data_IF_544455174056
#
_entry.id   IF_544455174056
#
_cell.length_a   1.000
_cell.length_b   1.000
_cell.length_c   1.000
_cell.angle_alpha   90.00
_cell.angle_beta   90.00
_cell.angle_gamma   90.00
#
_symmetry.space_group_name_H-M   'P 1'
#
loop_
_entity.id
_entity.type
_entity.pdbx_description
1 polymer ?
#
# COMPACT_ATOMS: atom_id res chain seq x y z
N UNK A 1 29.69 -20.47 -8.99
CA UNK A 1 30.64 -19.62 -8.60
C UNK A 1 28.67 -18.19 -8.80
N UNK A 2 28.70 -17.40 -7.74
CA UNK A 2 27.50 -16.79 -7.42
C UNK A 2 27.73 -15.62 -8.23
N UNK A 3 26.91 -15.05 -8.42
CA UNK A 3 26.77 -13.61 -9.11
C UNK A 3 26.90 -12.78 -8.61
N UNK A 4 26.80 -12.35 -7.12
CA UNK A 4 27.67 -11.35 -6.56
C UNK A 4 29.19 -11.38 -6.52
N UNK A 5 29.58 -12.06 -6.37
CA UNK A 5 31.08 -12.94 -6.00
C UNK A 5 31.77 -12.51 -6.94
N UNK A 6 31.59 -13.00 -8.93
CA UNK A 6 31.62 -12.36 -9.77
C UNK A 6 31.69 -10.45 -10.07
N UNK A 7 30.96 -10.11 -9.58
CA UNK A 7 30.40 -8.77 -10.04
C UNK A 7 30.58 -7.68 -8.95
N UNK A 8 30.89 -7.92 -7.55
CA UNK A 8 31.20 -7.04 -6.50
C UNK A 8 32.38 -7.34 -5.96
N UNK A 9 33.33 -5.99 -5.41
CA UNK A 9 34.54 -6.38 -4.37
C UNK A 9 33.50 -6.93 -3.26
N UNK A 10 34.78 -8.47 -2.65
CA UNK A 10 34.45 -9.04 -1.74
C UNK A 10 33.76 -8.03 -0.11
N UNK A 11 34.42 -7.03 -0.04
CA UNK A 11 34.31 -5.99 1.45
C UNK A 11 32.40 -6.05 1.08
N UNK A 12 32.31 -5.23 0.06
CA UNK A 12 30.85 -5.20 -0.10
C UNK A 12 29.97 -6.50 -0.28
N UNK A 13 30.43 -7.63 -0.63
CA UNK A 13 29.55 -8.09 -0.09
C UNK A 13 29.27 -8.53 1.04
N UNK A 14 30.36 -8.67 2.22
CA UNK A 14 30.89 -9.09 3.33
C UNK A 14 29.32 -7.74 4.02
N UNK A 15 29.52 -6.76 3.47
CA UNK A 15 28.50 -5.53 4.18
C UNK A 15 27.16 -5.58 3.93
N UNK A 16 26.90 -6.47 2.76
CA UNK A 16 25.75 -6.71 2.38
C UNK A 16 25.02 -7.67 2.66
N UNK A 17 25.61 -9.15 2.90
CA UNK A 17 24.97 -10.02 3.63
C UNK A 17 24.75 -9.20 5.41
N UNK A 18 25.57 -8.60 5.83
CA UNK A 18 25.27 -8.47 6.72
C UNK A 18 24.65 -7.17 7.08
N UNK A 19 24.11 -6.46 6.31
CA UNK A 19 22.33 -5.75 6.56
C UNK A 19 21.21 -6.33 6.13
N UNK A 20 21.65 -7.18 4.91
CA UNK A 20 20.09 -7.84 4.50
C UNK A 20 20.61 -8.85 5.63
N UNK A 21 20.80 -9.38 6.44
CA UNK A 21 20.48 -10.37 7.83
C UNK A 21 20.15 -9.90 9.00
N UNK A 22 20.30 -8.05 9.09
CA UNK A 22 19.63 -7.05 10.23
C UNK A 22 18.53 -7.31 9.67
N UNK A 23 18.07 -6.86 8.48
CA UNK A 23 16.76 -5.93 7.84
C UNK A 23 15.82 -7.36 7.73
N UNK A 24 16.61 -8.28 7.44
CA UNK A 24 15.32 -9.84 7.48
C UNK A 24 15.17 -10.41 9.49
N UNK A 25 16.11 -10.23 9.87
CA UNK A 25 15.57 -10.26 11.67
C UNK A 25 14.70 -9.10 12.06
N UNK A 26 14.99 -8.04 11.46
CA UNK A 26 13.59 -7.27 12.12
C UNK A 26 12.66 -7.46 10.86
N UNK A 27 12.85 -7.79 9.67
CA UNK A 27 11.34 -8.39 9.02
C UNK A 27 10.33 -9.50 9.82
N UNK A 28 10.98 -10.04 10.55
CA UNK A 28 10.45 -11.35 11.23
C UNK A 28 9.95 -11.00 12.24
N UNK A 29 10.82 -9.65 13.52
CA UNK A 29 10.11 -9.15 14.36
C UNK A 29 8.77 -8.61 14.25
N UNK A 30 8.82 -7.56 12.79
CA UNK A 30 7.50 -6.78 12.63
C UNK A 30 6.66 -7.99 12.37
N UNK A 31 6.93 -9.13 11.49
CA UNK A 31 5.50 -10.05 10.92
C UNK A 31 5.33 -10.83 12.08
N UNK A 32 6.00 -10.94 13.30
CA UNK A 32 5.67 -11.58 14.39
C UNK A 32 4.57 -10.44 15.28
N UNK A 33 5.10 -9.51 15.36
CA UNK A 33 4.15 -8.87 15.86
C UNK A 33 2.82 -8.24 15.33
N UNK A 34 2.80 -7.79 13.81
CA UNK A 34 1.36 -8.00 12.75
C UNK A 34 0.96 -8.84 13.03
N UNK A 35 1.23 -10.11 13.26
CA UNK A 35 0.34 -11.50 13.66
C UNK A 35 -0.54 -11.36 15.14
N UNK A 36 0.61 -11.16 15.92
CA UNK A 36 -0.09 -10.84 17.50
C UNK A 36 -1.37 -9.62 17.34
N UNK A 37 -0.40 -8.36 16.74
CA UNK A 37 -1.79 -7.31 16.40
C UNK A 37 -2.95 -7.43 15.89
N UNK A 38 -2.94 -8.58 14.82
CA UNK A 38 -4.47 -9.29 14.29
C UNK A 38 -5.03 -9.53 14.97
N UNK A 39 -4.26 -10.69 15.46
CA UNK A 39 -4.48 -11.69 16.41
C UNK A 39 -5.51 -11.36 17.81
N UNK A 40 -5.16 -10.16 18.62
CA UNK A 40 -5.40 -9.38 19.53
C UNK A 40 -7.04 -8.90 18.63
N UNK A 41 -7.32 -8.24 18.01
CA UNK A 41 -8.07 -7.77 16.94
C UNK A 41 -9.26 -8.56 16.31
N UNK A 42 -8.87 -10.06 16.84
CA UNK A 42 -10.12 -10.79 16.41
C UNK A 42 -10.82 -11.19 17.51
N UNK A 43 -12.45 -11.36 16.83
CA UNK A 43 -13.30 -11.31 17.47
C UNK A 43 -13.77 -10.10 18.22
N UNK A 44 -13.36 -9.16 17.80
CA UNK A 44 -13.43 -7.57 18.07
C UNK A 44 -14.11 -6.82 17.15
N UNK A 45 -15.59 -6.30 17.79
CA UNK A 45 -16.16 -5.34 17.20
C UNK A 45 -15.66 -4.07 16.45
N UNK A 46 -15.23 -4.16 15.16
CA UNK A 46 -14.60 -2.99 14.50
C UNK A 46 -15.47 -1.61 14.96
N UNK A 47 -15.10 0.04 14.83
CA UNK A 47 -15.84 1.01 14.76
C UNK A 47 -16.93 0.55 13.00
N UNK A 48 -17.65 1.19 12.43
CA UNK A 48 -18.04 1.40 11.18
C UNK A 48 -16.80 1.42 10.00
N UNK A 49 -16.44 0.73 9.12
CA UNK A 49 -15.32 0.84 8.37
C UNK A 49 -13.72 0.28 8.50
N UNK A 50 -13.85 0.62 10.24
CA UNK A 50 -12.41 0.38 10.72
C UNK A 50 -11.64 -1.13 10.50
N UNK A 51 -12.49 -1.85 10.16
CA UNK A 51 -12.05 -3.19 9.62
C UNK A 51 -11.14 -3.29 8.28
N UNK A 52 -11.33 -1.73 7.07
CA UNK A 52 -10.65 -1.76 6.21
C UNK A 52 -8.94 -1.49 6.86
N UNK A 53 -8.69 -0.75 7.81
CA UNK A 53 -7.45 -1.03 8.23
C UNK A 53 -6.53 -2.50 8.49
N UNK A 54 -7.69 -3.49 9.42
CA UNK A 54 -7.38 -4.88 9.09
C UNK A 54 -7.14 -5.49 8.30
N UNK A 55 -7.19 -5.27 7.15
CA UNK A 55 -7.46 -5.98 5.72
C UNK A 55 -6.25 -5.03 5.19
N UNK A 56 -5.43 -3.92 5.43
CA UNK A 56 -4.50 -3.30 4.91
C UNK A 56 -3.58 -3.94 5.37
N UNK A 57 -3.79 -3.97 6.36
CA UNK A 57 -2.28 -4.76 7.79
C UNK A 57 -2.07 -5.80 6.93
N UNK A 58 -2.94 -6.75 7.11
CA UNK A 58 -3.07 -8.31 6.37
C UNK A 58 -2.37 -8.18 5.33
N UNK A 59 -2.44 -7.54 4.41
CA UNK A 59 -1.85 -7.43 2.86
C UNK A 59 -0.40 -6.95 2.87
N UNK A 60 -0.13 -6.09 3.92
CA UNK A 60 1.44 -5.72 4.21
C UNK A 60 1.77 -6.78 4.93
N UNK A 61 1.36 -7.53 5.91
CA UNK A 61 1.85 -8.55 6.18
C UNK A 61 2.32 -10.13 5.58
N UNK A 62 1.57 -9.85 4.58
CA UNK A 62 1.60 -11.17 3.11
C UNK A 62 2.87 -10.37 2.54
N UNK A 63 2.66 -9.30 1.98
CA UNK A 63 3.89 -8.75 1.69
C UNK A 63 5.50 -8.78 2.19
N UNK A 64 4.92 -8.53 3.18
CA UNK A 64 6.30 -8.64 3.97
C UNK A 64 7.40 -9.63 4.46
N UNK A 65 6.09 -11.15 4.27
CA UNK A 65 6.37 -12.54 4.40
C UNK A 65 7.21 -12.89 2.82
N UNK A 66 6.31 -12.03 2.10
CA UNK A 66 7.01 -12.60 0.97
C UNK A 66 8.41 -12.01 0.22
N UNK A 67 8.61 -10.74 0.76
CA UNK A 67 9.76 -10.02 0.34
C UNK A 67 10.93 -10.65 1.47
N UNK A 68 10.58 -11.12 2.52
CA UNK A 68 11.41 -12.27 3.62
C UNK A 68 12.12 -13.11 3.16
N UNK A 69 10.80 -14.10 2.24
CA UNK A 69 11.29 -15.23 1.63
C UNK A 69 12.09 -14.64 0.62
N UNK A 70 12.21 -13.69 -0.05
CA UNK A 70 12.81 -13.38 -1.22
C UNK A 70 14.43 -12.82 -0.67
N UNK A 71 14.61 -12.53 0.15
CA UNK A 71 15.36 -11.20 0.78
C UNK A 71 16.77 -12.04 1.26
N UNK A 72 16.82 -13.33 1.11
CA UNK A 72 18.30 -14.41 1.10
C UNK A 72 19.02 -14.50 -0.25
N UNK A 73 17.94 -14.13 -1.42
CA UNK A 73 18.40 -14.76 -2.86
C UNK A 73 19.23 -13.78 -3.24
N UNK A 74 19.13 -12.39 -2.70
CA UNK A 74 19.85 -11.16 -2.76
C UNK A 74 21.34 -11.19 -2.29
N UNK A 75 21.66 -11.98 -1.46
CA UNK A 75 23.23 -12.83 -1.11
C UNK A 75 23.42 -13.20 -2.52
N UNK A 76 23.30 -14.27 -3.28
CA UNK A 76 23.70 -14.85 -4.25
C UNK A 76 23.42 -13.71 -5.62
N UNK A 77 22.00 -13.16 -5.74
CA UNK A 77 21.78 -12.63 -6.56
C UNK A 77 21.12 -11.63 -6.51
N UNK A 78 22.11 -10.18 -6.72
CA UNK A 78 20.95 -8.75 -6.39
C UNK A 78 19.78 -8.71 -7.49
N UNK A 79 19.81 -9.13 -8.55
CA UNK A 79 19.07 -9.11 -9.45
C UNK A 79 17.05 -9.55 -8.82
N UNK A 80 17.12 -10.25 -8.00
CA UNK A 80 15.96 -10.30 -6.94
C UNK A 80 15.19 -9.44 -6.33
N UNK A 81 16.02 -7.87 -6.28
CA UNK A 81 15.75 -6.58 -5.87
C UNK A 81 14.36 -6.31 -6.41
N UNK A 82 14.69 -6.57 -7.74
CA UNK A 82 13.14 -6.16 -8.69
C UNK A 82 11.84 -6.65 -7.55
N UNK A 83 11.94 -7.31 -7.38
CA UNK A 83 10.75 -8.27 -6.76
C UNK A 83 10.59 -7.52 -5.97
N UNK A 84 11.94 -7.52 -4.80
CA UNK A 84 11.36 -7.48 -3.70
C UNK A 84 10.96 -5.73 -3.66
N UNK A 85 11.93 -4.90 -4.52
CA UNK A 85 11.14 -3.52 -4.32
C UNK A 85 9.27 -3.11 -4.77
N UNK A 86 9.06 -3.97 -5.91
CA UNK A 86 7.74 -4.09 -6.40
C UNK A 86 6.66 -4.51 -5.18
N UNK A 87 7.60 -5.51 -3.76
CA UNK A 87 6.83 -6.20 -2.71
C UNK A 87 6.21 -4.97 -2.08
N UNK A 88 7.40 -3.99 -1.50
CA UNK A 88 7.81 -2.62 -0.98
C UNK A 88 7.21 -1.37 -1.26
N UNK A 89 6.95 -1.28 -2.44
CA UNK A 89 6.17 0.05 -3.24
C UNK A 89 4.56 -0.34 -2.92
N UNK A 90 4.13 -2.33 -2.71
CA UNK A 90 3.03 -2.26 -2.58
C UNK A 90 2.49 -2.18 -1.11
N UNK A 91 3.17 -2.55 -0.54
CA UNK A 91 3.27 -1.98 1.12
C UNK A 91 3.49 -0.71 1.12
N UNK A 92 4.14 0.42 0.77
CA UNK A 92 3.90 1.88 1.06
C UNK A 92 2.71 2.40 0.54
N UNK A 93 2.06 1.64 -0.88
CA UNK A 93 0.80 2.15 -1.56
C UNK A 93 -0.09 1.92 0.13
N UNK A 94 -0.42 0.89 0.22
CA UNK A 94 -0.86 0.06 1.47
C UNK A 94 -1.02 1.57 2.91
N UNK A 95 0.42 1.24 3.08
CA UNK A 95 0.87 2.35 3.87
C UNK A 95 -0.28 4.01 3.87
N UNK A 96 0.32 4.55 2.55
CA UNK A 96 0.06 5.67 2.68
C UNK A 96 -2.31 5.67 2.22
N UNK A 97 -2.74 4.58 1.65
CA UNK A 97 -3.95 4.17 1.71
C UNK A 97 -4.46 4.43 3.35
N UNK A 98 -3.80 3.05 4.00
CA UNK A 98 -4.01 3.33 5.55
C UNK A 98 -3.99 5.03 6.26
N UNK A 99 -3.33 5.50 5.86
CA UNK A 99 -2.63 7.27 6.54
C UNK A 99 -4.45 8.03 5.97
N UNK A 100 -4.19 7.70 4.53
CA UNK A 100 -5.17 8.45 3.99
C UNK A 100 -6.68 8.15 4.90
N UNK A 101 -7.03 6.96 4.90
CA UNK A 101 -8.86 6.82 5.28
C UNK A 101 -8.47 6.75 7.15
N UNK A 102 -7.15 6.87 7.71
CA UNK A 102 -7.05 7.28 9.11
C UNK A 102 -7.11 8.93 9.06
N UNK A 103 -6.67 9.41 8.52
CA UNK A 103 -7.15 11.23 7.89
C UNK A 103 -8.55 11.07 7.61
N UNK A 104 -9.65 10.09 7.43
CA UNK A 104 -11.03 10.57 7.90
C UNK A 104 -11.89 10.15 8.53
N UNK A 105 -11.08 9.20 9.52
CA UNK A 105 -11.89 8.56 11.13
C UNK A 105 -12.32 9.98 11.57
N UNK A 106 -13.08 10.00 12.10
CA UNK A 106 -14.19 10.90 13.13
C UNK A 106 -14.10 10.39 14.19
N UNK A 107 -13.42 10.61 15.59
CA UNK A 107 -13.75 10.06 16.81
C UNK A 107 -15.27 10.35 17.57
N UNK A 108 -15.83 11.07 17.36
CA UNK A 108 -17.67 11.50 17.67
C UNK A 108 -18.40 10.99 16.72
N UNK A 109 -18.08 10.67 15.40
CA UNK A 109 -18.76 9.89 14.67
C UNK A 109 -19.20 8.24 14.90
N UNK A 110 -19.79 7.77 15.24
CA UNK A 110 -20.31 6.06 15.55
C UNK A 110 -20.49 5.67 13.95
N UNK A 111 -21.21 6.52 12.60
CA UNK A 111 -21.46 5.87 11.41
C UNK A 111 -20.09 6.05 10.90
N UNK A 112 -19.26 6.93 10.91
CA UNK A 112 -17.67 7.06 10.55
C UNK A 112 -17.94 7.86 9.10
N UNK A 113 -18.73 7.95 8.79
CA UNK A 113 -20.09 8.72 7.40
C UNK A 113 -18.69 9.11 6.46
N UNK A 114 -17.67 10.03 6.60
CA UNK A 114 -16.69 10.35 6.07
C UNK A 114 -15.73 9.41 5.32
N UNK A 115 -15.61 8.20 6.49
CA UNK A 115 -14.27 7.19 5.92
C UNK A 115 -14.94 6.35 4.84
N UNK A 116 -16.68 6.35 5.43
CA UNK A 116 -17.30 4.84 4.66
C UNK A 116 -17.77 5.57 3.21
N UNK A 117 -17.72 6.98 3.35
CA UNK A 117 -17.68 7.57 1.38
C UNK A 117 -16.48 7.59 1.15
N UNK A 118 -15.72 7.77 1.79
CA UNK A 118 -14.22 7.03 1.39
C UNK A 118 -14.21 5.82 0.87
N UNK A 119 -14.04 4.97 1.47
CA UNK A 119 -14.10 3.80 0.93
C UNK A 119 -14.64 3.36 -0.26
N UNK A 120 -16.51 4.10 -0.32
CA UNK A 120 -17.17 3.62 -1.17
C UNK A 120 -16.59 4.33 -2.89
N UNK A 121 -15.69 5.17 -2.61
CA UNK A 121 -15.22 6.12 -3.97
C UNK A 121 -13.94 5.33 -4.68
N UNK A 122 -13.23 4.22 -3.28
CA UNK A 122 -11.96 3.88 -3.69
C UNK A 122 -12.64 2.49 -4.29
N UNK A 123 -13.84 1.65 -3.49
CA UNK A 123 -14.30 1.02 -4.08
C UNK A 123 -15.01 0.79 -5.56
N UNK A 124 -15.46 2.43 -5.98
CA UNK A 124 -16.31 2.68 -6.99
C UNK A 124 -15.16 2.86 -8.50
N UNK A 125 -14.32 3.41 -7.81
CA UNK A 125 -12.63 3.12 -8.74
C UNK A 125 -12.24 2.02 -9.34
N UNK A 126 -11.99 1.12 -8.14
CA UNK A 126 -11.70 0.23 -8.24
C UNK A 126 -12.68 -1.15 -9.22
N UNK A 127 -13.67 -0.78 -9.24
CA UNK A 127 -14.83 -1.20 -10.15
C UNK A 127 -15.09 -1.14 -11.70
N UNK A 128 -15.10 0.24 -11.90
CA UNK A 128 -14.87 1.70 -12.79
C UNK A 128 -13.49 0.60 -13.54
N UNK A 129 -12.61 0.59 -12.86
CA UNK A 129 -11.41 0.07 -13.37
C UNK A 129 -10.94 -1.36 -14.32
N UNK A 130 -11.85 -2.44 -13.04
CA UNK A 130 -11.84 -2.97 -13.51
C UNK A 130 -13.05 -3.72 -14.45
N UNK A 131 -14.03 -2.95 -15.30
CA UNK A 131 -14.37 -2.71 -15.87
C UNK A 131 -14.08 -2.41 -17.29
N UNK A 132 -13.39 -1.07 -16.80
CA UNK A 132 -12.56 -0.78 -18.11
C UNK A 132 -11.43 -1.79 -18.91
N UNK A 133 -10.68 -2.71 -17.89
CA UNK A 133 -10.10 -3.45 -18.38
C UNK A 133 -10.50 -4.26 -18.81
N UNK A 134 -11.73 -4.95 -18.60
CA UNK A 134 -12.68 -6.23 -19.42
C UNK A 134 -13.01 -5.63 -20.44
N UNK A 135 -13.50 -4.64 -20.84
CA UNK A 135 -14.00 -4.12 -21.99
C UNK A 135 -13.02 -4.17 -22.99
N UNK A 136 -11.25 -3.63 -22.48
CA UNK A 136 -10.29 -3.54 -23.41
C UNK A 136 -9.88 -4.69 -23.92
N UNK A 137 -10.15 -5.97 -23.18
CA UNK A 137 -9.81 -7.46 -23.34
C UNK A 137 -11.08 -7.33 -24.10
N UNK A 138 -12.20 -7.79 -24.31
CA UNK A 138 -13.28 -7.73 -25.14
C UNK A 138 -13.36 -7.37 -26.32
N UNK A 139 -12.53 -5.69 -26.64
CA UNK A 139 -12.17 -5.55 -27.67
C UNK A 139 -11.40 -6.06 -28.53
N UNK A 140 -10.53 -6.13 -27.93
CA UNK A 140 -8.79 -6.94 -28.20
C UNK A 140 -8.95 -8.61 -28.57
N UNK A 141 -10.11 -9.16 -27.86
CA UNK A 141 -10.42 -10.61 -28.80
C UNK A 141 -11.24 -10.40 -30.12
N UNK A 142 -12.29 -9.63 -29.97
CA UNK A 142 -12.95 -8.73 -30.84
C UNK A 142 -11.96 -8.96 -32.64
N UNK A 143 -11.08 -8.11 -31.80
CA UNK A 143 -10.17 -7.60 -33.07
C UNK A 143 -9.45 -8.88 -33.34
N UNK A 144 -8.61 -10.04 -32.47
CA UNK A 144 -8.16 -10.65 -32.95
C UNK A 144 -9.31 -11.82 -33.62
N UNK A 145 -10.44 -12.16 -33.29
CA UNK A 145 -11.01 -12.88 -34.01
C UNK A 145 -11.39 -12.45 -35.31
N UNK A 146 -11.67 -10.91 -35.35
CA UNK A 146 -12.05 -10.19 -37.45
C UNK A 146 -10.54 -10.76 -37.84
N UNK A 147 -9.50 -10.72 -37.61
CA UNK A 147 -7.93 -10.61 -38.29
C UNK A 147 -7.74 -12.22 -38.45
N UNK A 148 -8.35 -13.14 -37.36
CA UNK A 148 -8.52 -14.28 -37.77
C UNK A 148 -9.52 -14.98 -38.87
N UNK A 149 -10.77 -14.29 -38.65
CA UNK A 149 -11.70 -14.55 -39.98
C UNK A 149 -12.87 -15.22 -39.39
N UNK A 150 -12.35 -15.56 -37.82
CA UNK A 150 -13.40 -16.04 -36.40
C UNK A 150 -14.43 -15.12 -36.59
N UNK A 151 -16.18 -15.65 -36.06
CA UNK A 151 -17.09 -14.59 -35.69
C UNK A 151 -16.49 -14.09 -34.53
N UNK A 152 -17.10 -12.77 -34.10
CA UNK A 152 -16.67 -12.55 -32.71
C UNK A 152 -17.77 -12.48 -32.02
N UNK A 153 -16.82 -12.99 -30.96
CA UNK A 153 -17.59 -13.60 -29.53
C UNK A 153 -18.74 -12.37 -29.00
N UNK A 154 -20.21 -12.37 -28.73
CA UNK A 154 -20.82 -11.43 -28.30
C UNK A 154 -20.24 -10.55 -27.30
N UNK A 155 -20.29 -9.63 -27.24
CA UNK A 155 -19.96 -8.64 -25.84
C UNK A 155 -21.16 -8.67 -25.05
N UNK A 156 -21.06 -9.09 -23.59
CA UNK A 156 -21.48 -8.79 -22.21
C UNK A 156 -21.60 -7.63 -21.76
N UNK A 157 -22.94 -6.96 -21.64
CA UNK A 157 -23.23 -5.96 -20.51
C UNK A 157 -22.41 -5.92 -18.98
N UNK A 158 -21.09 -6.40 -19.01
CA UNK A 158 -20.58 -6.16 -17.92
C UNK A 158 -20.84 -5.09 -17.17
N UNK A 159 -21.14 -3.77 -17.26
CA UNK A 159 -21.57 -2.32 -16.72
C UNK A 159 -22.52 -2.76 -15.70
N UNK A 160 -23.59 -3.01 -16.62
CA UNK A 160 -24.96 -3.60 -16.10
C UNK A 160 -24.44 -4.63 -14.60
N UNK A 161 -23.99 -5.59 -14.97
CA UNK A 161 -23.43 -6.66 -14.27
C UNK A 161 -23.02 -6.31 -12.44
N UNK A 162 -22.05 -5.43 -13.21
CA UNK A 162 -21.51 -4.47 -11.85
C UNK A 162 -22.06 -3.54 -10.90
N UNK A 163 -22.93 -2.91 -12.08
CA UNK A 163 -23.89 -1.97 -11.32
C UNK A 163 -25.12 -2.59 -10.31
N UNK A 164 -25.91 -3.91 -11.03
CA UNK A 164 -26.21 -4.23 -9.61
C UNK A 164 -25.89 -5.13 -8.86
N UNK A 165 -24.50 -5.30 -8.93
CA UNK A 165 -24.16 -5.49 -7.84
C UNK A 165 -23.57 -4.51 -6.45
N UNK A 166 -23.72 -3.29 -7.05
CA UNK A 166 -23.11 -1.85 -6.02
C UNK A 166 -24.28 -1.22 -6.07
N UNK A 167 -25.58 -1.42 -5.73
CA UNK A 167 -26.76 -0.15 -6.35
C UNK A 167 -26.43 0.91 -5.20
N UNK A 168 -25.85 0.84 -4.12
CA UNK A 168 -25.26 2.19 -3.25
C UNK A 168 -23.94 3.07 -4.02
N UNK A 169 -23.41 2.64 -4.96
CA UNK A 169 -22.75 3.83 -5.97
C UNK A 169 -23.21 4.28 -7.13
N UNK A 170 -24.47 3.94 -7.34
CA UNK A 170 -25.17 4.00 -8.48
C UNK A 170 -26.03 5.71 -8.24
N UNK A 171 -26.35 6.41 -9.01
CA UNK A 171 -27.79 7.54 -8.60
C UNK A 171 -29.09 6.81 -9.01
N UNK A 172 -30.20 7.76 -8.74
CA UNK A 172 -31.02 7.17 -9.38
C UNK A 172 -31.60 6.98 -10.62
N UNK A 173 -30.84 7.71 -11.74
CA UNK A 173 -30.62 7.17 -13.09
C UNK A 173 -30.05 6.05 -13.94
N UNK A 174 -29.30 5.36 -12.72
CA UNK A 174 -28.42 4.52 -13.12
C UNK A 174 -27.04 4.40 -13.20
N UNK A 175 -27.12 5.48 -13.26
CA UNK A 175 -25.26 6.21 -13.14
C UNK A 175 -24.42 5.87 -12.41
N UNK A 176 -22.95 5.88 -12.65
CA UNK A 176 -22.33 5.82 -11.65
C UNK A 176 -21.81 7.40 -10.70
N UNK A 177 -21.97 7.58 -9.27
CA UNK A 177 -22.20 8.25 -8.60
C UNK A 177 -21.10 9.23 -8.67
N UNK A 178 -20.95 10.58 -8.78
CA UNK A 178 -19.86 11.13 -8.36
C UNK A 178 -19.19 11.02 -7.22
N UNK A 179 -17.70 11.71 -7.29
CA UNK A 179 -17.10 11.68 -5.72
C UNK A 179 -17.77 12.80 -5.26
N UNK A 180 -18.17 13.96 -6.02
CA UNK A 180 -18.68 14.79 -4.93
C UNK A 180 -20.19 14.83 -4.54
N UNK A 181 -21.12 13.26 -5.13
CA UNK A 181 -21.98 13.40 -4.61
C UNK A 181 -22.15 12.06 -3.10
N UNK A 182 -20.87 11.08 -3.81
CA UNK A 182 -20.78 10.28 -2.42
C UNK A 182 -20.01 11.36 -0.97
N UNK A 183 -19.51 12.38 -1.38
CA UNK A 183 -19.13 13.13 -0.43
C UNK A 183 -19.94 14.23 -0.02
N UNK A 184 -21.33 14.15 -0.81
CA UNK A 184 -22.85 15.17 -0.17
C UNK A 184 -22.76 15.23 1.26
N UNK A 185 -23.11 14.17 2.09
CA UNK A 185 -22.91 13.69 3.28
C UNK A 185 -21.29 13.51 4.20
N UNK A 186 -20.78 13.92 3.60
CA UNK A 186 -19.55 13.87 4.69
C UNK A 186 -18.93 15.44 5.24
N UNK A 187 -19.01 15.00 6.48
CA UNK A 187 -18.79 16.23 7.69
C UNK A 187 -17.82 17.29 6.94
N UNK A 188 -18.58 18.92 7.10
CA UNK A 188 -17.70 19.62 6.63
C UNK A 188 -16.37 20.00 6.81
N UNK A 189 -15.37 19.87 7.46
CA UNK A 189 -14.13 20.09 8.35
C UNK A 189 -13.80 19.51 7.35
N UNK A 190 -13.73 17.75 7.24
CA UNK A 190 -12.90 16.74 6.57
C UNK A 190 -13.31 17.22 4.54
N UNK A 191 -14.67 17.21 3.98
CA UNK A 191 -15.20 17.62 3.21
C UNK A 191 -14.13 18.88 2.14
N UNK A 192 -14.09 19.83 3.29
CA UNK A 192 -13.44 20.99 2.61
C UNK A 192 -11.76 20.93 2.39
N UNK A 193 -11.19 19.32 3.05
CA UNK A 193 -9.69 19.23 3.69
C UNK A 193 -9.66 17.94 1.93
N UNK A 194 -10.34 17.39 1.86
CA UNK A 194 -10.83 16.64 0.60
C UNK A 194 -10.99 17.48 -0.83
N UNK A 195 -11.83 18.44 -0.84
CA UNK A 195 -12.51 18.93 -1.67
C UNK A 195 -11.18 20.15 -2.45
N UNK A 196 -10.04 20.64 -2.08
CA UNK A 196 -9.24 21.58 -2.31
C UNK A 196 -8.36 21.43 -3.06
N UNK A 197 -8.51 20.04 -4.02
CA UNK A 197 -7.81 19.95 -5.10
C UNK A 197 -9.58 19.94 -6.32
N UNK A 198 -9.49 20.94 -7.01
CA UNK A 198 -10.52 21.17 -7.72
C UNK A 198 -11.28 20.07 -9.02
N UNK A 199 -10.66 19.08 -8.92
CA UNK A 199 -11.24 17.92 -9.55
C UNK A 199 -11.47 16.72 -8.89
N UNK A 200 -12.65 16.20 -8.40
CA UNK A 200 -13.70 15.07 -7.83
C UNK A 200 -13.45 13.57 -8.86
N UNK A 201 -12.13 13.80 -9.47
CA UNK A 201 -11.64 12.52 -10.34
C UNK A 201 -10.89 12.02 -9.35
N UNK A 202 -10.57 10.54 -10.02
CA UNK A 202 -10.17 9.03 -9.82
C UNK A 202 -9.22 9.81 -8.53
N UNK A 203 -8.88 9.00 -7.99
CA UNK A 203 -8.18 9.58 -6.36
C UNK A 203 -6.55 8.62 -6.03
N UNK A 204 -6.35 9.34 -6.66
CA UNK A 204 -4.58 8.79 -7.21
C UNK A 204 -3.46 8.93 -6.24
N UNK A 205 -2.40 8.67 -5.74
CA UNK A 205 -1.62 8.20 -4.76
C UNK A 205 -1.06 10.32 -4.03
N UNK A 206 -0.94 10.96 -5.41
CA UNK A 206 -0.22 12.31 -5.50
C UNK A 206 -1.71 12.78 -4.45
N UNK A 207 -3.02 12.84 -4.75
CA UNK A 207 -3.84 13.20 -4.19
C UNK A 207 -4.25 12.56 -2.25
N UNK A 208 -3.86 11.39 -2.60
CA UNK A 208 -3.86 10.87 -0.92
C UNK A 208 -2.66 11.75 -0.09
N UNK A 209 -1.63 12.02 -0.79
CA UNK A 209 -0.31 12.67 -0.35
C UNK A 209 -0.81 14.14 0.05
N UNK A 210 -1.10 14.78 -0.67
CA UNK A 210 -1.73 15.94 -0.69
C UNK A 210 -2.68 16.28 0.09
N UNK A 211 -3.90 15.74 0.57
CA UNK A 211 -4.41 15.12 1.73
C UNK A 211 -3.65 15.20 3.00
N UNK A 212 -2.87 14.30 2.82
CA UNK A 212 -2.43 14.20 3.93
C UNK A 212 -1.25 15.73 4.66
N UNK A 213 -0.58 16.46 3.42
CA UNK A 213 0.30 17.38 4.23
C UNK A 213 -0.88 18.15 3.98
N UNK A 214 -2.57 18.65 3.72
CA UNK A 214 -3.23 19.62 4.26
C UNK A 214 -3.97 19.19 5.91
N UNK A 215 -3.42 17.99 6.13
CA UNK A 215 -3.61 17.63 7.70
C UNK A 215 -2.36 17.70 8.63
N UNK A 216 -1.59 18.70 8.05
CA UNK A 216 -0.11 19.07 8.71
C UNK A 216 0.44 17.19 9.42
N UNK A 217 0.53 16.63 8.76
CA UNK A 217 0.73 15.03 8.99
C UNK A 217 2.54 14.97 8.53
N UNK A 218 3.30 14.74 9.69
CA UNK A 218 5.17 15.27 9.24
C UNK A 218 5.55 13.83 8.07
N UNK A 219 4.77 12.48 8.04
CA UNK A 219 5.43 12.05 7.35
C UNK A 219 5.06 11.71 5.86
N UNK A 220 4.55 13.29 5.46
CA UNK A 220 4.13 13.05 3.92
C UNK A 220 5.15 13.02 2.89
N UNK A 221 6.04 13.77 3.29
CA UNK A 221 7.64 14.02 2.29
C UNK A 221 7.91 12.90 2.12
N UNK A 222 8.32 11.88 3.45
CA UNK A 222 9.12 10.54 3.44
C UNK A 222 8.17 9.42 2.70
N UNK A 223 7.01 9.87 2.66
CA UNK A 223 5.42 8.71 1.92
C UNK A 223 5.62 8.81 0.45
N UNK A 224 5.94 10.35 -0.07
CA UNK A 224 6.34 10.76 -0.90
C UNK A 224 7.74 10.42 -1.83
N UNK A 225 8.69 10.55 -0.76
CA UNK A 225 9.76 9.70 -1.20
C UNK A 225 9.82 8.42 -1.72
N UNK A 226 9.47 7.37 -0.43
CA UNK A 226 9.40 6.00 -0.85
C UNK A 226 8.45 5.89 -1.61
N UNK A 227 7.40 6.32 -2.30
CA UNK A 227 6.71 5.82 -3.29
C UNK A 227 7.45 5.94 -4.46
N UNK A 228 7.76 6.84 -4.97
CA UNK A 228 8.53 7.91 -6.16
C UNK A 228 9.75 7.12 -6.23
N UNK A 229 10.88 6.35 -5.35
CA UNK A 229 11.71 5.90 -5.46
C UNK A 229 11.60 4.30 -5.70
N UNK A 230 10.28 3.40 -5.11
CA UNK A 230 10.17 1.98 -5.63
C UNK A 230 9.13 1.90 -6.95
N UNK A 231 8.53 3.25 -7.14
CA UNK A 231 7.50 3.48 -8.75
C UNK A 231 8.86 3.08 -9.74
N UNK A 232 9.87 3.29 -10.11
CA UNK A 232 10.83 3.33 -10.57
C UNK A 232 11.06 1.83 -10.86
N UNK A 233 10.54 0.90 -10.15
CA UNK A 233 11.09 -0.36 -10.63
C UNK A 233 9.40 -1.22 -11.02
N UNK A 234 7.97 -0.74 -11.42
CA UNK A 234 7.01 -0.48 -11.73
C UNK A 234 7.12 -1.10 -13.29
N UNK A 235 7.69 -0.29 -14.23
CA UNK A 235 8.31 -0.40 -15.71
C UNK A 235 9.36 -0.78 -15.77
N UNK A 236 9.89 -1.49 -17.33
CA UNK A 236 10.57 -2.08 -17.18
C UNK A 236 11.51 -0.49 -18.28
N UNK A 237 11.65 0.41 -17.52
CA UNK A 237 12.03 1.96 -18.08
C UNK A 237 13.37 1.50 -18.77
N UNK A 238 14.06 2.09 -19.57
CA UNK A 238 15.53 1.71 -20.02
C UNK A 238 16.63 2.56 -19.22
N UNK A 239 16.58 3.16 -18.35
CA UNK A 239 17.10 2.94 -17.00
C UNK A 239 16.74 2.38 -15.78
N UNK A 240 15.86 1.34 -15.96
CA UNK A 240 15.52 0.40 -15.08
C UNK A 240 16.99 -1.13 -14.74
N UNK A 241 17.35 -1.22 -16.10
CA UNK A 241 18.75 -1.46 -15.83
C UNK A 241 19.78 -0.89 -15.26
N UNK A 242 20.38 0.28 -15.35
CA UNK A 242 20.94 1.18 -14.86
C UNK A 242 20.89 1.40 -13.00
N UNK A 243 19.76 0.60 -12.67
CA UNK A 243 19.11 1.10 -10.98
C UNK A 243 19.04 -0.34 -10.72
N UNK A 244 19.04 -1.33 -11.76
CA UNK A 244 18.92 -2.81 -11.52
C UNK A 244 20.87 -3.08 -11.00
N UNK A 245 21.30 -2.49 -12.00
CA UNK A 245 23.09 -2.64 -11.74
C UNK A 245 23.94 -2.05 -10.57
N UNK A 246 23.11 -1.10 -9.69
CA UNK A 246 23.35 -0.28 -8.58
C UNK A 246 22.35 0.19 -7.39
N UNK A 247 23.63 0.44 -6.27
CA UNK A 247 22.52 1.08 -5.15
C UNK A 247 21.54 0.15 -4.68
N UNK A 248 22.36 -1.27 -4.55
CA UNK A 248 21.35 -2.23 -3.50
C UNK A 248 21.67 -1.68 -2.17
N UNK A 249 22.52 -0.82 -1.59
CA UNK A 249 22.48 -0.06 -0.27
C UNK A 249 21.56 0.94 -0.10
N UNK A 250 20.80 1.53 -1.13
CA UNK A 250 19.98 2.61 -1.41
C UNK A 250 19.05 1.84 -0.79
N UNK A 251 18.70 1.00 -1.86
CA UNK A 251 17.52 -0.12 -1.88
C UNK A 251 17.42 -0.65 -0.18
N UNK A 252 18.19 -1.64 0.37
CA UNK A 252 18.31 -1.32 1.96
C UNK A 252 17.76 -0.29 2.30
N UNK A 253 18.36 0.87 2.71
CA UNK A 253 17.72 1.86 3.17
C UNK A 253 16.36 2.01 3.59
N UNK A 254 16.14 2.28 2.05
CA UNK A 254 14.32 2.55 1.54
C UNK A 254 13.37 1.47 2.40
N UNK A 255 13.96 0.26 2.47
CA UNK A 255 13.18 -0.82 2.71
C UNK A 255 13.47 -0.60 4.25
N UNK A 256 14.34 -0.14 5.01
CA UNK A 256 14.59 0.13 6.50
C UNK A 256 12.92 1.27 6.98
N UNK A 257 13.58 2.56 5.76
CA UNK A 257 12.34 2.96 6.23
C UNK A 257 11.40 2.44 5.98
N UNK A 258 10.57 1.83 4.98
CA UNK A 258 9.38 1.33 4.99
C UNK A 258 8.93 0.71 5.81
N UNK A 259 9.86 -0.73 6.59
CA UNK A 259 9.40 -0.68 8.42
C UNK A 259 9.48 0.05 9.16
N UNK A 260 9.87 1.27 9.55
CA UNK A 260 9.67 2.36 9.95
C UNK A 260 8.20 3.14 9.86
N UNK A 261 7.84 3.50 8.80
CA UNK A 261 6.43 4.02 8.36
C UNK A 261 5.67 2.93 9.20
N UNK A 262 5.59 1.61 8.68
CA UNK A 262 5.18 0.48 9.48
C UNK A 262 5.11 0.49 10.72
N UNK A 263 5.64 0.96 11.29
CA UNK A 263 5.77 0.70 13.12
C UNK A 263 4.85 2.29 13.61
N UNK A 264 5.15 3.06 12.58
CA UNK A 264 4.31 4.39 12.95
C UNK A 264 3.15 4.22 12.73
N UNK A 265 2.97 3.25 11.77
CA UNK A 265 1.15 2.89 11.11
C UNK A 265 0.16 2.80 12.47
N UNK A 266 0.84 1.35 12.63
CA UNK A 266 0.58 0.65 13.73
C UNK A 266 0.45 1.50 14.70
N UNK A 267 0.90 2.21 15.63
CA UNK A 267 0.95 3.03 16.14
C UNK A 267 0.04 4.15 16.29
N UNK A 268 -0.54 4.54 15.52
CA UNK A 268 -1.41 5.23 14.98
C UNK A 268 -3.07 4.39 14.87
N UNK A 269 -2.98 3.48 14.58
CA UNK A 269 -4.12 2.70 14.47
C UNK A 269 -4.51 2.25 15.87
N UNK A 270 -3.53 2.20 16.88
CA UNK A 270 -4.28 1.78 17.78
C UNK A 270 -5.05 2.83 18.80
N UNK A 271 -4.91 4.09 17.92
CA UNK A 271 -6.37 5.03 18.51
C UNK A 271 -7.49 5.09 17.96
N UNK A 272 -7.59 4.18 16.59
CA UNK A 272 -8.97 3.90 16.12
C UNK A 272 -9.53 2.70 16.03
N UNK A 273 -8.61 1.63 16.26
CA UNK A 273 -8.89 0.17 16.32
C UNK A 273 -9.45 -0.33 17.91
N UNK A 274 -10.07 -1.30 17.74
CA UNK A 274 -10.68 -1.95 19.38
C UNK A 274 -9.60 -2.97 19.07
N UNK A 275 -8.78 -2.75 20.52
CA UNK A 275 -7.48 -4.35 20.43
C UNK A 275 -7.40 -4.89 22.13
N UNK A 276 -7.04 -5.70 21.93
CA UNK A 276 -6.98 -5.95 23.20
C UNK A 276 -5.86 -6.40 23.68
N UNK A 277 -5.45 -5.91 25.00
CA UNK A 277 -4.20 -6.07 25.44
C UNK A 277 -3.09 -4.93 25.37
N UNK A 278 -4.04 -3.60 24.70
CA UNK A 278 -3.44 -2.56 23.70
C UNK A 278 -2.17 -1.74 24.71
N UNK A 279 -2.18 -1.77 26.05
CA UNK A 279 -1.07 -1.02 26.85
C UNK A 279 0.17 -1.89 26.20
N UNK A 280 0.09 -3.58 26.49
CA UNK A 280 1.35 -4.31 26.22
C UNK A 280 1.57 -3.91 24.92
N UNK A 281 0.46 -4.26 23.90
CA UNK A 281 1.04 -3.98 22.42
C UNK A 281 2.21 -3.03 22.63
N UNK A 282 1.54 -2.02 22.90
CA UNK A 282 1.76 -0.32 22.43
C UNK A 282 3.77 -0.29 23.00
N UNK A 283 3.60 -0.91 24.19
CA UNK A 283 5.07 -0.83 24.54
C UNK A 283 6.05 -1.96 24.25
N UNK A 284 5.61 -3.18 23.55
CA UNK A 284 6.29 -4.21 22.31
C UNK A 284 6.35 -3.38 21.63
N UNK A 285 5.35 -2.83 20.84
CA UNK A 285 5.90 -1.72 19.67
C UNK A 285 6.69 -0.94 19.47
N UNK A 286 7.29 -0.06 21.05
CA UNK A 286 7.89 1.11 21.64
C UNK A 286 9.52 0.34 20.84
N UNK A 287 9.29 -0.63 22.23
CA UNK A 287 10.71 -1.47 22.30
C UNK A 287 11.24 -1.88 20.93
N UNK A 288 10.50 -2.61 20.23
CA UNK A 288 10.76 -2.89 18.73
C UNK A 288 11.47 -1.72 17.97
N UNK A 289 10.64 -0.53 17.76
CA UNK A 289 10.92 0.49 17.47
C UNK A 289 12.07 0.88 17.56
N UNK A 290 12.69 1.26 18.85
CA UNK A 290 13.18 2.02 19.45
C UNK A 290 14.92 0.71 19.52
N UNK A 291 14.68 -0.65 19.46
CA UNK A 291 15.85 -1.50 18.67
C UNK A 291 16.17 -1.32 17.44
N UNK A 292 15.26 -0.98 16.82
CA UNK A 292 15.30 -1.25 15.21
C UNK A 292 15.94 0.24 15.03
N UNK A 293 15.60 1.09 15.55
CA UNK A 293 16.58 2.32 15.41
C UNK A 293 18.47 2.43 15.91
N UNK A 294 18.28 1.36 16.88
CA UNK A 294 19.54 1.68 17.71
C UNK A 294 20.10 0.40 16.71
N UNK A 295 19.65 -0.42 15.91
CA UNK A 295 20.66 -1.16 14.97
C UNK A 295 20.98 -1.27 13.46
N UNK A 296 19.73 0.07 13.18
CA UNK A 296 19.95 0.96 11.99
C UNK A 296 21.27 2.24 12.30
N UNK A 297 21.24 2.69 13.59
CA UNK A 297 22.28 3.61 13.41
C UNK A 297 23.58 3.36 14.30
N UNK A 298 23.54 2.08 14.48
CA UNK A 298 25.16 1.52 15.21
C UNK A 298 25.98 1.49 13.73
N UNK A 299 25.76 1.23 12.43
CA UNK A 299 26.65 1.06 11.28
C UNK A 299 26.60 2.29 10.42
N UNK A 300 27.45 2.92 10.87
CA UNK A 300 27.49 4.17 10.06
C UNK A 300 28.20 3.70 8.63
N UNK A 301 27.31 4.62 7.58
CA UNK A 301 27.70 4.24 6.03
C UNK A 301 29.20 4.65 5.50
#
# INVERSE_FOLDING_TARGET
MVYNDEHFEAELNIKLRKRLSILRFWQDELIRYLCRFLDETKDQRQRTGCEAFLKLLTKIRLNLDAANALMHLMNDDYRYKTSINVLYRTMVDDIINSYYLWGTVVMNDPEQQALRNELKILHKEFTVSVIDGIKAEQQFRAFVSTVKGDTPIAEVDVEAYFKKGNPDLVDRNGKWQTNADLRSTTHPDIKKQLNQHENCGFISEAKKLAFLKARDLPWHDELKSLFKYLSQYQHFSPQAHHLLTLHIDQDITIYQHTLGQLLMLMRQLFGVLEIKNKLVLDQELASIGKAMLDSFNSEPF
#
